data_IF_130374533234
#
_entry.id   IF_130374533234
#
_cell.length_a   1.000
_cell.length_b   1.000
_cell.length_c   1.000
_cell.angle_alpha   90.00
_cell.angle_beta   90.00
_cell.angle_gamma   90.00
#
_symmetry.space_group_name_H-M   'P 1'
#
loop_
_entity.id
_entity.type
_entity.pdbx_description
1 polymer ?
#
# COMPACT_ATOMS: atom_id res chain seq x y z
N UNK A 1 8.92 -9.54 7.25
CA UNK A 1 8.51 -8.57 8.11
C UNK A 1 7.28 -8.12 8.22
N UNK A 2 6.48 -7.08 8.64
CA UNK A 2 5.08 -6.96 8.83
C UNK A 2 4.60 -5.69 8.08
N UNK A 3 3.55 -6.03 6.63
CA UNK A 3 3.34 -4.89 6.07
C UNK A 3 1.82 -4.12 7.25
N UNK A 4 1.29 -2.83 7.28
CA UNK A 4 0.88 -2.10 7.39
C UNK A 4 -0.12 -1.73 5.67
N UNK A 5 -1.03 -2.70 5.73
CA UNK A 5 -2.58 -1.85 4.92
C UNK A 5 -3.19 -1.01 5.34
N UNK A 6 -3.42 -0.02 5.47
CA UNK A 6 -4.29 1.03 5.80
C UNK A 6 -5.21 1.39 4.67
N UNK A 7 -6.95 1.41 4.70
CA UNK A 7 -7.92 1.90 3.79
C UNK A 7 -8.35 2.46 4.51
N UNK A 8 -8.92 3.86 3.76
CA UNK A 8 -9.58 5.13 4.35
C UNK A 8 -10.84 5.07 3.52
N UNK A 9 -11.81 5.62 3.70
CA UNK A 9 -13.16 5.72 3.30
C UNK A 9 -13.10 7.62 2.91
N UNK A 10 -13.03 7.75 1.60
CA UNK A 10 -13.22 9.49 1.45
C UNK A 10 -14.49 10.03 1.56
N UNK A 11 -15.28 9.24 2.06
CA UNK A 11 -17.08 10.43 2.22
C UNK A 11 -16.84 10.14 3.81
N UNK A 12 -16.65 8.79 4.89
CA UNK A 12 -16.79 9.49 6.39
C UNK A 12 -15.90 8.99 7.06
N UNK A 13 -14.48 9.26 6.30
CA UNK A 13 -12.92 9.23 6.64
C UNK A 13 -12.80 7.95 7.78
N UNK A 14 -13.55 7.20 7.92
CA UNK A 14 -13.19 5.79 8.52
C UNK A 14 -11.98 4.86 8.12
N UNK A 15 -11.11 4.20 8.73
CA UNK A 15 -10.03 3.79 8.47
C UNK A 15 -10.00 2.01 9.08
N UNK A 16 -9.53 0.98 7.94
CA UNK A 16 -9.36 -0.32 8.17
C UNK A 16 -7.70 -0.22 8.28
N UNK A 17 -7.22 -1.02 9.05
CA UNK A 17 -5.96 -0.86 9.10
C UNK A 17 -5.57 -2.71 9.35
N UNK A 18 -4.81 -3.32 8.54
CA UNK A 18 -4.15 -4.60 8.33
C UNK A 18 -3.26 -5.33 8.10
N UNK A 19 -2.56 -6.11 9.26
CA UNK A 19 -1.51 -6.31 9.73
C UNK A 19 -1.06 -7.39 8.82
N UNK A 20 0.25 -7.62 7.95
CA UNK A 20 0.31 -8.91 7.10
C UNK A 20 1.40 -8.98 7.28
N UNK A 21 2.31 -10.65 7.44
CA UNK A 21 3.54 -10.68 7.35
C UNK A 21 4.03 -10.68 6.42
N UNK A 22 5.32 -10.43 5.88
CA UNK A 22 6.41 -10.57 4.66
C UNK A 22 7.60 -11.36 5.12
N UNK A 23 8.25 -11.80 4.05
CA UNK A 23 9.67 -12.75 3.68
C UNK A 23 10.33 -11.57 2.67
N UNK A 24 10.03 -11.33 1.65
CA UNK A 24 10.58 -10.29 0.59
C UNK A 24 9.69 -9.78 0.01
N UNK A 25 9.36 -8.01 0.56
CA UNK A 25 9.31 -7.64 0.36
C UNK A 25 9.31 -6.69 -1.77
N UNK A 26 8.08 -6.83 -2.42
CA UNK A 26 8.20 -6.71 -3.77
C UNK A 26 8.32 -5.38 -3.40
N UNK A 27 8.99 -4.53 -4.44
CA UNK A 27 9.07 -3.04 -4.86
C UNK A 27 9.20 -2.89 -6.39
N UNK A 28 7.87 -1.81 -6.57
CA UNK A 28 7.74 -1.93 -7.91
C UNK A 28 8.84 -0.44 -8.52
N UNK A 29 8.99 -0.86 -9.78
CA UNK A 29 10.14 0.28 -10.20
C UNK A 29 9.70 1.59 -11.08
N UNK A 30 9.67 2.98 -10.08
CA UNK A 30 9.51 3.81 -10.93
C UNK A 30 9.78 3.94 -12.33
N UNK A 31 8.61 4.38 -13.41
CA UNK A 31 8.92 4.44 -15.08
C UNK A 31 9.97 5.72 -15.23
N UNK A 32 11.50 5.66 -14.44
CA UNK A 32 12.16 6.41 -15.29
C UNK A 32 13.09 6.38 -15.40
N UNK A 33 14.65 6.55 -16.32
CA UNK A 33 15.25 6.11 -17.06
C UNK A 33 16.54 5.55 -15.85
N UNK A 34 16.53 6.17 -14.46
CA UNK A 34 17.67 6.15 -13.72
C UNK A 34 16.94 5.93 -12.32
N UNK A 35 16.50 5.34 -11.14
CA UNK A 35 15.78 5.46 -10.19
C UNK A 35 16.85 4.88 -9.09
N UNK A 36 16.78 5.54 -7.56
CA UNK A 36 17.61 5.17 -6.28
C UNK A 36 16.26 4.09 -5.92
N UNK A 37 16.96 3.14 -4.95
CA UNK A 37 16.32 2.43 -3.76
C UNK A 37 15.28 3.03 -3.16
N UNK A 38 15.48 4.07 -2.76
CA UNK A 38 14.51 4.78 -1.78
C UNK A 38 13.77 5.37 -2.53
N UNK A 39 13.71 5.42 -4.03
CA UNK A 39 12.32 5.90 -5.30
C UNK A 39 11.73 4.79 -5.24
N UNK A 40 12.46 3.74 -5.21
CA UNK A 40 10.98 2.32 -5.22
C UNK A 40 10.80 2.17 -3.76
N UNK A 41 11.20 2.64 -2.84
CA UNK A 41 10.33 2.69 -1.52
C UNK A 41 9.40 3.41 -1.34
N UNK A 42 9.50 4.83 -1.85
CA UNK A 42 8.80 5.90 -2.16
C UNK A 42 7.32 5.70 -2.79
N UNK A 43 7.70 4.78 -4.25
CA UNK A 43 6.74 4.66 -4.83
C UNK A 43 5.64 3.28 -4.61
N UNK A 44 6.57 2.37 -3.76
CA UNK A 44 5.38 1.13 -3.20
C UNK A 44 4.68 2.21 -1.81
N UNK A 45 4.85 3.37 -1.53
CA UNK A 45 4.41 3.41 -0.13
C UNK A 45 3.51 4.96 -0.68
N UNK A 46 3.30 5.19 -1.80
CA UNK A 46 2.06 5.74 -2.45
C UNK A 46 1.04 5.33 -2.40
N UNK A 47 -0.31 6.44 -2.27
CA UNK A 47 -1.36 6.25 -1.63
C UNK A 47 -1.94 5.93 -3.29
N UNK A 48 -2.94 4.84 -3.38
CA UNK A 48 -3.62 3.90 -4.39
C UNK A 48 -4.68 4.37 -4.09
N UNK A 49 -5.52 5.24 -5.10
CA UNK A 49 -6.78 5.84 -4.58
C UNK A 49 -7.59 4.78 -5.51
N UNK A 50 -8.76 4.03 -4.40
CA UNK A 50 -10.01 3.27 -4.93
C UNK A 50 -10.89 3.76 -5.38
N UNK A 51 -11.04 4.32 -6.97
CA UNK A 51 -11.75 5.02 -7.26
C UNK A 51 -12.57 4.09 -8.40
N UNK A 52 -13.90 4.16 -9.04
CA UNK A 52 -14.58 3.35 -9.98
C UNK A 52 -15.09 2.21 -9.65
N UNK A 53 -14.16 1.57 -10.75
CA UNK A 53 -14.31 -0.42 -10.61
C UNK A 53 -13.88 -0.49 -9.52
N UNK A 54 -12.48 -0.01 -8.93
CA UNK A 54 -11.62 -0.62 -8.20
C UNK A 54 -11.92 -0.06 -6.64
N UNK A 55 -13.27 0.46 -6.34
CA UNK A 55 -13.67 1.45 -5.12
C UNK A 55 -14.40 0.15 -4.35
N UNK A 56 -14.14 0.71 -2.95
CA UNK A 56 -13.57 -0.27 -1.73
C UNK A 56 -15.04 -0.48 -0.82
N UNK A 57 -15.59 -1.46 -0.51
CA UNK A 57 -16.76 -1.50 0.46
C UNK A 57 -16.27 -0.52 1.66
N UNK A 58 -17.42 0.62 2.18
CA UNK A 58 -16.95 0.41 3.35
C UNK A 58 -18.07 0.16 4.21
N UNK A 59 -17.61 -0.15 5.51
CA UNK A 59 -18.67 -1.23 6.92
C UNK A 59 -19.39 -0.22 7.46
N UNK A 60 -18.95 1.37 7.61
CA UNK A 60 -19.80 2.40 7.88
C UNK A 60 -20.85 2.73 7.28
N UNK A 61 -20.76 2.94 5.82
CA UNK A 61 -21.23 3.58 5.03
C UNK A 61 -22.29 2.40 4.18
N UNK A 62 -21.67 1.07 4.37
CA UNK A 62 -22.65 0.09 3.85
C UNK A 62 -22.60 0.04 2.68
N UNK A 63 -21.80 0.86 2.22
CA UNK A 63 -22.02 0.74 0.01
C UNK A 63 -20.45 1.15 -0.44
N UNK A 64 -19.74 0.59 -1.59
CA UNK A 64 -19.10 0.71 -2.58
C UNK A 64 -18.87 2.81 -2.37
N UNK A 65 -17.59 3.02 -2.24
CA UNK A 65 -17.35 4.74 -1.76
C UNK A 65 -15.78 4.53 -2.77
N UNK A 66 -15.43 5.66 -2.83
CA UNK A 66 -14.11 5.91 -3.21
C UNK A 66 -13.93 6.06 -1.93
N UNK A 67 -12.29 5.14 -1.84
CA UNK A 67 -11.46 4.76 -1.25
C UNK A 67 -9.59 5.34 -1.45
N UNK A 68 -9.31 5.29 -0.16
CA UNK A 68 -7.67 5.44 -0.57
C UNK A 68 -6.52 4.40 0.34
N UNK A 69 -6.24 3.54 -0.53
CA UNK A 69 -5.13 2.78 -0.02
C UNK A 69 -3.92 2.57 0.15
N UNK A 70 -3.32 2.63 0.98
CA UNK A 70 -1.85 2.75 1.11
C UNK A 70 -0.91 1.39 1.92
N UNK A 71 0.18 1.03 1.39
CA UNK A 71 0.63 -0.14 1.77
C UNK A 71 2.23 0.43 2.63
N UNK A 72 2.31 0.03 3.93
CA UNK A 72 3.82 0.11 4.31
C UNK A 72 4.51 -0.67 5.30
N UNK A 73 5.91 -0.61 5.27
CA UNK A 73 6.22 -1.33 6.22
C UNK A 73 5.96 -1.26 7.54
N UNK A 74 5.55 -1.76 8.13
CA UNK A 74 5.43 -1.84 9.74
C UNK A 74 6.68 -2.18 10.46
N UNK A 75 7.36 -3.43 10.14
CA UNK A 75 8.46 -3.82 11.15
C UNK A 75 9.07 -4.47 9.82
N UNK A 76 10.41 -4.04 10.38
CA UNK A 76 11.60 -4.67 9.35
C UNK A 76 11.87 -6.26 10.21
N UNK A 77 12.62 -7.75 9.28
CA UNK A 77 12.97 -8.64 9.74
C UNK A 77 14.39 -8.34 9.72
N UNK A 78 15.18 -9.14 10.74
CA UNK A 78 16.72 -9.24 10.96
C UNK A 78 17.39 -9.30 9.80
N UNK A 79 16.69 -10.04 8.67
CA UNK A 79 17.67 -9.86 7.02
C UNK A 79 16.24 -9.52 6.20
N UNK A 80 16.43 -8.56 5.20
CA UNK A 80 15.61 -8.11 4.23
C UNK A 80 16.19 -8.52 3.02
N UNK A 81 15.06 -9.36 2.69
CA UNK A 81 16.07 -9.61 1.27
C UNK A 81 14.49 -8.46 0.36
N UNK A 82 14.81 -8.18 -1.03
CA UNK A 82 14.11 -7.41 -1.78
C UNK A 82 14.17 -7.84 -2.65
N UNK A 83 12.89 -8.21 -3.68
CA UNK A 83 12.67 -8.30 -4.99
C UNK A 83 11.94 -6.86 -5.73
N UNK A 84 12.99 -6.62 -6.76
CA UNK A 84 12.68 -5.46 -7.48
C UNK A 84 11.80 -6.14 -8.70
N UNK A 85 10.25 -5.31 -8.90
CA UNK A 85 9.73 -5.44 -10.21
C UNK A 85 10.14 -4.75 -11.31
N UNK A 86 10.62 -5.42 -11.67
CA UNK A 86 10.99 -5.30 -13.80
C UNK A 86 9.80 -5.24 -14.21
#
# INVERSE_FOLDING_TARGET
GTYLSATTCLVCTYASHNYEPFICPTLPIPSTNQCTLEDCFKHFNQDEYLINDSRWFCPRCQRLCNGRKRLEIYKLPKILIIQLKR
#
